data_IF_003946917612
#
_entry.id   IF_003946917612
#
_cell.length_a   1.000
_cell.length_b   1.000
_cell.length_c   1.000
_cell.angle_alpha   90.00
_cell.angle_beta   90.00
_cell.angle_gamma   90.00
#
_symmetry.space_group_name_H-M   'P 1'
#
loop_
_entity.id
_entity.type
_entity.pdbx_description
1 polymer ?
#
# COMPACT_ATOMS: atom_id res chain seq x y z
N UNK A 1 12.17 -15.07 5.77
CA UNK A 1 10.94 -14.87 4.93
C UNK A 1 11.51 -13.39 3.88
N UNK A 2 11.16 -13.35 3.33
CA UNK A 2 11.56 -11.85 2.43
C UNK A 2 10.41 -10.94 2.98
N UNK A 3 10.43 -9.86 3.43
CA UNK A 3 9.84 -8.64 3.62
C UNK A 3 8.84 -8.17 3.07
N UNK A 4 7.61 -7.65 3.56
CA UNK A 4 6.51 -7.09 1.99
C UNK A 4 6.67 -5.58 2.33
N UNK A 5 6.64 -5.18 0.93
CA UNK A 5 5.94 -3.68 0.85
C UNK A 5 4.54 -3.68 0.54
N UNK A 6 3.66 -2.87 0.86
CA UNK A 6 1.91 -2.58 0.13
C UNK A 6 2.68 -0.89 -0.48
N UNK A 7 2.22 -1.48 -1.71
CA UNK A 7 2.30 0.15 -2.96
C UNK A 7 1.57 0.72 -3.55
N UNK A 8 1.20 1.56 -3.17
CA UNK A 8 0.11 2.43 -3.52
C UNK A 8 0.42 3.49 -3.82
N UNK A 9 0.39 4.17 -4.84
CA UNK A 9 0.82 5.52 -4.98
C UNK A 9 0.00 6.50 -6.15
N UNK A 10 -0.79 7.52 -5.99
CA UNK A 10 -1.40 8.18 -7.12
C UNK A 10 -0.23 9.18 -7.44
N UNK A 11 1.11 9.98 -7.01
CA UNK A 11 1.62 10.87 -8.31
C UNK A 11 3.04 9.12 -7.97
N UNK A 12 3.64 9.41 -8.93
CA UNK A 12 4.56 7.34 -9.59
C UNK A 12 5.79 8.21 -9.57
N UNK A 13 6.01 9.82 -9.46
CA UNK A 13 7.23 10.04 -9.16
C UNK A 13 8.36 9.32 -8.50
N UNK A 14 9.44 8.86 -9.08
CA UNK A 14 10.79 7.94 -8.72
C UNK A 14 10.12 6.68 -8.01
N UNK A 15 8.75 6.12 -8.33
CA UNK A 15 8.33 4.71 -7.95
C UNK A 15 9.02 3.76 -8.41
N UNK A 16 9.38 3.71 -9.55
CA UNK A 16 10.20 2.71 -10.45
C UNK A 16 11.56 2.66 -9.43
N UNK A 17 12.35 3.59 -9.76
CA UNK A 17 14.26 3.06 -9.25
C UNK A 17 14.06 2.85 -7.74
N UNK A 18 13.09 3.38 -6.82
CA UNK A 18 12.56 3.08 -5.79
C UNK A 18 12.22 1.52 -5.17
N UNK A 19 10.99 1.06 -6.19
CA UNK A 19 10.71 0.04 -6.04
C UNK A 19 11.74 -1.13 -6.90
N UNK A 20 12.54 -0.41 -7.60
CA UNK A 20 13.59 -1.21 -8.16
C UNK A 20 14.90 -1.75 -6.92
N UNK A 21 15.08 -0.83 -6.31
CA UNK A 21 16.04 -0.87 -5.20
C UNK A 21 15.69 -1.98 -4.14
N UNK A 22 14.54 -1.68 -3.89
CA UNK A 22 13.41 -2.62 -2.67
C UNK A 22 13.34 -3.97 -2.84
N UNK A 23 13.43 -4.01 -3.86
CA UNK A 23 13.38 -5.69 -4.72
C UNK A 23 14.69 -6.38 -4.87
N UNK A 24 15.83 -5.44 -5.67
CA UNK A 24 17.50 -6.00 -6.13
C UNK A 24 18.25 -6.30 -4.78
N UNK A 25 17.99 -4.68 -3.23
CA UNK A 25 19.24 -4.44 -2.54
C UNK A 25 17.98 -5.46 -1.17
N UNK A 26 17.56 -4.90 -0.92
CA UNK A 26 16.77 -5.30 0.37
C UNK A 26 15.75 -6.67 0.31
N UNK A 27 15.32 -7.09 -1.33
CA UNK A 27 15.10 -8.52 -0.97
C UNK A 27 13.27 -8.12 -0.47
N UNK A 28 12.65 -7.19 -0.83
CA UNK A 28 11.19 -7.08 -0.80
C UNK A 28 10.57 -7.68 -1.56
N UNK A 29 9.51 -8.53 -1.08
CA UNK A 29 8.36 -8.23 -2.31
C UNK A 29 7.00 -7.30 -2.16
N UNK A 30 6.94 -6.93 -3.11
CA UNK A 30 6.00 -5.72 -3.13
C UNK A 30 4.59 -6.36 -3.50
N UNK A 31 3.39 -5.47 -2.88
CA UNK A 31 2.13 -5.60 -3.25
C UNK A 31 1.73 -4.30 -3.33
N UNK A 32 0.88 -4.37 -4.57
CA UNK A 32 0.06 -3.36 -5.21
C UNK A 32 -1.21 -3.69 -6.25
N UNK A 33 -1.64 -2.35 -6.07
CA UNK A 33 -3.34 -2.57 -6.99
C UNK A 33 -3.11 -1.38 -7.96
N UNK A 34 -4.39 -1.87 -8.66
CA UNK A 34 -4.42 -0.54 -10.00
C UNK A 34 -3.32 -0.22 -11.03
N UNK A 35 -3.52 1.07 -11.03
CA UNK A 35 -2.76 1.95 -11.96
C UNK A 35 -0.84 1.60 -11.39
N UNK A 36 -0.95 1.92 -10.01
CA UNK A 36 0.27 1.39 -9.31
C UNK A 36 1.39 0.24 -9.86
N UNK A 37 0.31 -1.01 -9.72
CA UNK A 37 1.05 -2.19 -10.36
C UNK A 37 1.55 -2.35 -11.35
N UNK A 38 0.37 -1.82 -12.49
CA UNK A 38 0.72 -2.06 -14.05
C UNK A 38 1.73 -1.30 -13.89
N UNK A 39 1.83 0.24 -13.32
CA UNK A 39 3.11 1.03 -14.14
C UNK A 39 4.54 0.08 -13.27
N UNK A 40 4.66 -0.35 -11.99
CA UNK A 40 5.94 -1.40 -11.38
C UNK A 40 6.04 -2.76 -13.22
N UNK A 41 4.82 -3.48 -12.82
CA UNK A 41 5.03 -4.03 -14.10
C UNK A 41 5.86 -3.86 -15.38
N UNK A 42 5.27 -2.88 -15.70
CA UNK A 42 5.52 -2.34 -17.10
C UNK A 42 6.94 -2.32 -17.02
N UNK A 43 7.61 -1.19 -15.96
CA UNK A 43 9.09 -2.04 -16.03
C UNK A 43 9.78 -2.81 -14.74
N UNK A 44 9.19 -4.10 -15.53
CA UNK A 44 9.62 -5.55 -15.35
C UNK A 44 9.70 -6.15 -13.55
N UNK A 45 9.43 -4.88 -12.72
CA UNK A 45 9.19 -5.18 -11.29
C UNK A 45 8.08 -5.92 -11.11
N UNK A 46 8.67 -7.10 -10.32
CA UNK A 46 7.95 -8.18 -9.83
C UNK A 46 6.82 -7.77 -8.31
N UNK A 47 5.58 -7.91 -9.26
CA UNK A 47 4.67 -7.04 -8.16
C UNK A 47 3.50 -8.42 -7.89
N UNK A 48 2.74 -8.47 -6.64
CA UNK A 48 2.00 -9.27 -6.16
C UNK A 48 1.22 -8.62 -6.09
N UNK A 49 -0.34 -8.56 -7.03
CA UNK A 49 -1.75 -8.10 -7.00
C UNK A 49 -2.49 -8.12 -5.98
N UNK A 50 -2.93 -6.89 -5.35
CA UNK A 50 -3.37 -7.09 -4.18
C UNK A 50 -4.79 -7.66 -4.26
N UNK A 51 -5.43 -8.10 -5.53
CA UNK A 51 -6.72 -9.52 -5.81
C UNK A 51 -6.03 -10.46 -5.53
N UNK A 52 -4.79 -10.84 -5.69
CA UNK A 52 -4.44 -12.03 -5.86
C UNK A 52 -3.76 -12.70 -4.39
N UNK A 53 -3.30 -11.34 -3.77
CA UNK A 53 -2.78 -11.31 -2.22
C UNK A 53 -3.90 -11.52 -1.30
N UNK A 54 -5.14 -10.65 -1.34
CA UNK A 54 -6.38 -11.34 -0.76
C UNK A 54 -7.21 -12.26 -1.36
N UNK A 55 -6.74 -12.58 -2.17
CA UNK A 55 -7.78 -13.47 -3.23
C UNK A 55 -9.50 -12.94 -3.09
N UNK A 56 -9.25 -11.92 -2.99
CA UNK A 56 -10.72 -11.19 -3.38
C UNK A 56 -10.63 -10.07 -4.28
N UNK A 57 -11.46 -9.99 -5.68
CA UNK A 57 -11.35 -9.07 -6.71
C UNK A 57 -11.19 -7.66 -6.14
N UNK A 58 -11.54 -6.69 -7.27
CA UNK A 58 -11.27 -5.27 -7.10
C UNK A 58 -12.92 -5.32 -7.21
N UNK A 59 -13.75 -4.52 -6.58
CA UNK A 59 -15.29 -4.59 -6.72
C UNK A 59 -15.58 -2.92 -6.68
N UNK A 60 -16.59 -2.63 -7.14
CA UNK A 60 -17.48 -1.65 -6.98
C UNK A 60 -16.90 -0.26 -7.78
N UNK A 61 -16.13 -0.72 -8.99
CA UNK A 61 -15.14 -0.38 -9.96
C UNK A 61 -13.69 0.33 -9.43
N UNK A 62 -13.49 -0.48 -8.51
CA UNK A 62 -12.28 -0.23 -7.94
C UNK A 62 -12.12 0.57 -6.53
N UNK A 63 -13.51 1.08 -5.64
CA UNK A 63 -13.66 1.38 -4.93
C UNK A 63 -13.38 0.99 -3.43
N UNK A 64 -13.34 -0.47 -3.76
CA UNK A 64 -12.55 -1.91 -2.43
C UNK A 64 -11.74 -2.32 -2.95
N UNK A 65 -10.60 -2.31 -2.80
CA UNK A 65 -9.61 -3.21 -3.00
C UNK A 65 -8.05 -3.10 -1.59
N UNK A 66 -7.89 -2.48 -0.94
CA UNK A 66 -7.05 -2.49 -0.14
C UNK A 66 -8.14 -2.47 1.26
N UNK A 67 -9.58 -1.91 1.28
CA UNK A 67 -9.94 -2.07 2.37
C UNK A 67 -10.17 -3.81 2.46
N UNK A 68 -9.21 -4.58 2.87
CA UNK A 68 -9.45 -6.28 3.14
C UNK A 68 -8.80 -6.33 4.89
N UNK A 69 -9.63 -7.26 5.44
CA UNK A 69 -8.55 -7.75 6.90
C UNK A 69 -7.31 -8.61 6.70
N UNK A 70 -7.30 -8.89 5.02
CA UNK A 70 -5.57 -9.39 4.94
C UNK A 70 -4.54 -7.97 5.20
N UNK A 71 -4.88 -7.19 4.53
CA UNK A 71 -4.38 -5.73 4.18
C UNK A 71 -3.78 -5.29 5.51
N UNK A 72 -5.66 -5.13 6.18
CA UNK A 72 -5.23 -4.31 7.60
C UNK A 72 -4.59 -5.09 8.22
N UNK A 73 -5.20 -6.45 8.47
CA UNK A 73 -4.37 -7.43 9.84
C UNK A 73 -2.60 -7.57 9.19
N UNK A 74 -2.13 -7.62 8.45
CA UNK A 74 -0.95 -7.58 8.18
C UNK A 74 0.26 -6.05 8.28
N UNK A 75 -0.61 -4.83 8.01
CA UNK A 75 0.00 -4.19 9.11
C UNK A 75 -0.34 -3.87 10.72
N UNK A 76 -1.67 -3.86 11.21
CA UNK A 76 -1.76 -3.54 12.27
C UNK A 76 -1.58 -4.58 13.46
N UNK A 77 -0.97 -5.67 13.08
CA UNK A 77 -0.90 -7.07 13.58
C UNK A 77 0.51 -6.52 14.43
N UNK A 78 0.67 -6.53 15.69
CA UNK A 78 1.38 -5.97 16.93
C UNK A 78 2.41 -7.55 16.68
N UNK A 79 3.80 -7.66 16.37
CA UNK A 79 4.79 -9.00 16.17
C UNK A 79 5.08 -9.33 17.99
N UNK A 80 5.11 -8.85 18.67
CA UNK A 80 5.30 -8.99 19.94
C UNK A 80 3.94 -9.97 21.08
N UNK A 81 2.64 -9.55 20.53
CA UNK A 81 1.48 -10.12 21.20
C UNK A 81 1.06 -10.96 20.62
N UNK A 82 0.74 -11.87 21.91
CA UNK A 82 0.57 -13.44 21.65
C UNK A 82 -0.89 -14.04 21.31
N UNK A 83 -1.75 -12.64 21.36
CA UNK A 83 -3.11 -13.05 20.61
C UNK A 83 -3.09 -12.79 19.51
N UNK A 84 -2.16 -11.69 18.64
CA UNK A 84 -2.01 -11.38 17.43
C UNK A 84 -1.24 -12.56 16.55
N UNK A 85 -0.30 -13.27 17.63
CA UNK A 85 0.38 -14.36 16.73
C UNK A 85 -0.93 -15.41 16.69
N UNK A 86 -1.34 -15.83 17.58
CA UNK A 86 -2.59 -16.61 17.23
C UNK A 86 -3.40 -16.48 16.10
N UNK A 87 -3.71 -15.08 15.74
CA UNK A 87 -4.47 -14.53 14.47
C UNK A 87 -3.99 -14.64 13.72
N UNK A 88 -3.01 -13.79 13.13
CA UNK A 88 -1.84 -14.24 11.81
C UNK A 88 -1.88 -15.32 11.51
N UNK A 89 -1.64 -16.66 12.45
CA UNK A 89 -1.57 -18.03 12.03
C UNK A 89 -2.99 -18.62 12.02
N UNK A 90 -4.06 -18.28 12.46
CA UNK A 90 -5.39 -19.16 12.47
C UNK A 90 -5.79 -18.48 11.24
N UNK A 91 -5.44 -17.15 10.89
CA UNK A 91 -6.10 -16.23 9.69
C UNK A 91 -4.98 -16.08 8.29
N UNK A 92 -3.97 -17.04 8.21
CA UNK A 92 -2.75 -16.89 6.98
C UNK A 92 -2.46 -15.45 6.69
N UNK A 93 -2.31 -15.00 8.16
CA UNK A 93 -1.83 -12.95 7.43
C UNK A 93 -0.10 -13.60 7.26
N UNK A 94 -0.14 -12.50 6.29
CA UNK A 94 1.13 -12.08 5.75
C UNK A 94 1.59 -10.76 6.31
N UNK A 95 2.36 -10.50 7.16
CA UNK A 95 2.97 -9.34 7.61
C UNK A 95 3.63 -8.02 6.77
N UNK A 96 3.09 -7.31 6.84
CA UNK A 96 3.30 -6.12 6.12
C UNK A 96 4.81 -4.96 6.46
N UNK A 97 5.44 -4.96 6.08
CA UNK A 97 6.66 -4.32 6.81
C UNK A 97 7.12 -2.56 6.38
N UNK A 98 6.32 -2.45 5.11
CA UNK A 98 6.85 -1.38 4.51
C UNK A 98 5.62 -1.16 4.05
N UNK A 99 4.69 0.27 4.06
CA UNK A 99 3.79 1.10 3.97
C UNK A 99 3.83 1.99 2.79
N UNK A 100 3.90 2.14 1.15
CA UNK A 100 4.32 3.24 0.28
C UNK A 100 3.26 3.85 0.09
N UNK A 101 2.87 4.91 0.56
CA UNK A 101 1.24 5.76 -0.05
C UNK A 101 1.63 6.97 -0.47
N UNK A 102 1.16 7.29 -1.59
CA UNK A 102 0.74 9.15 -1.51
C UNK A 102 -1.29 9.05 -1.75
N UNK A 103 -1.87 10.13 -1.68
CA UNK A 103 -3.10 9.76 -1.88
C UNK A 103 -3.66 11.07 -3.23
N UNK A 104 -4.53 10.47 -3.31
CA UNK A 104 -5.11 11.20 -4.38
C UNK A 104 -5.39 13.05 -4.11
N UNK A 105 -5.14 13.76 -5.53
CA UNK A 105 -4.67 15.07 -5.21
C UNK A 105 -5.82 15.82 -5.00
N UNK A 106 -6.82 15.91 -4.03
CA UNK A 106 -8.41 15.69 -4.24
C UNK A 106 -7.89 17.45 -4.27
N UNK A 107 -7.73 18.35 -3.30
CA UNK A 107 -7.46 19.96 -3.47
C UNK A 107 -6.86 20.56 -4.90
N UNK A 108 -5.99 19.64 -5.42
CA UNK A 108 -5.59 20.66 -7.12
C UNK A 108 -6.77 19.88 -7.60
N UNK A 109 -7.39 18.76 -7.50
CA UNK A 109 -8.52 18.16 -8.62
C UNK A 109 -9.70 19.19 -8.51
N UNK A 110 -10.15 19.85 -7.40
CA UNK A 110 -11.07 21.15 -7.07
C UNK A 110 -10.48 22.71 -7.25
N UNK A 111 -9.30 22.85 -7.06
CA UNK A 111 -8.69 24.23 -7.39
C UNK A 111 -9.10 24.11 -9.48
N UNK A 112 -8.95 23.38 -10.20
CA UNK A 112 -8.71 22.94 -11.67
C UNK A 112 -10.49 22.79 -11.90
N UNK A 113 -11.28 23.35 -11.23
CA UNK A 113 -12.75 23.50 -11.35
C UNK A 113 -13.37 21.99 -11.44
N UNK A 114 -13.09 21.01 -11.08
CA UNK A 114 -13.97 20.05 -11.25
C UNK A 114 -14.96 20.01 -10.57
N UNK A 115 -15.98 18.72 -11.81
CA UNK A 115 -17.17 18.95 -11.16
C UNK A 115 -17.17 18.20 -10.16
N UNK A 116 -18.56 18.00 -9.65
CA UNK A 116 -18.79 17.85 -8.39
C UNK A 116 -18.66 16.11 -7.94
N UNK A 117 -19.31 15.42 -8.92
CA UNK A 117 -19.23 14.14 -8.96
C UNK A 117 -17.51 13.89 -9.22
N UNK A 118 -16.51 14.29 -10.37
CA UNK A 118 -15.14 14.11 -10.35
C UNK A 118 -14.63 14.35 -8.67
N UNK A 119 -15.36 15.27 -8.29
CA UNK A 119 -13.90 15.94 -6.87
C UNK A 119 -14.80 14.29 -5.93
N UNK A 120 -15.84 14.10 -5.81
CA UNK A 120 -16.55 13.09 -4.72
C UNK A 120 -15.60 11.81 -5.11
N UNK A 121 -15.08 11.42 -6.20
CA UNK A 121 -14.64 10.51 -6.99
C UNK A 121 -13.36 10.45 -6.75
N UNK A 122 -12.46 11.45 -6.75
CA UNK A 122 -11.14 11.97 -5.25
C UNK A 122 -11.04 11.80 -4.37
N UNK A 123 -12.09 11.66 -3.37
CA UNK A 123 -11.91 11.05 -1.79
C UNK A 123 -11.33 10.25 -1.76
N UNK A 124 -9.99 9.82 -1.16
CA UNK A 124 -9.02 8.86 -1.56
C UNK A 124 -9.83 7.79 0.40
N UNK A 125 -10.10 6.44 -0.28
CA UNK A 125 -10.44 5.99 1.21
C UNK A 125 -9.19 4.96 1.62
N UNK A 126 -8.72 4.07 0.62
CA UNK A 126 -7.92 3.43 0.93
C UNK A 126 -6.18 4.34 1.47
N UNK A 127 -5.98 4.71 1.04
CA UNK A 127 -4.59 5.25 1.32
C UNK A 127 -4.41 5.60 2.89
N UNK A 128 -5.59 6.78 3.05
CA UNK A 128 -6.15 7.36 4.33
C UNK A 128 -6.04 6.24 5.54
N UNK A 129 -6.87 4.91 4.95
CA UNK A 129 -6.42 3.92 5.76
C UNK A 129 -5.10 3.12 6.24
N UNK A 130 -4.32 3.28 5.35
CA UNK A 130 -3.52 2.06 4.94
C UNK A 130 -2.45 3.40 6.09
N UNK A 131 -2.16 4.51 5.76
CA UNK A 131 -1.55 5.42 6.59
C UNK A 131 -1.80 5.56 7.71
N UNK A 132 -3.08 5.64 8.33
CA UNK A 132 -3.30 5.53 10.07
C UNK A 132 -3.27 3.98 10.41
N UNK A 133 -3.62 2.86 9.83
CA UNK A 133 -2.82 1.99 10.59
C UNK A 133 -1.44 1.63 10.28
N UNK A 134 -0.74 2.21 9.57
CA UNK A 134 0.34 1.91 9.64
C UNK A 134 1.49 2.86 10.67
N UNK A 135 0.57 4.40 10.96
CA UNK A 135 1.16 4.83 12.10
C UNK A 135 0.75 4.43 13.68
N UNK A 136 -0.55 3.71 13.47
CA UNK A 136 -0.99 2.97 14.86
C UNK A 136 0.45 1.63 15.08
N UNK A 137 0.34 1.09 13.96
CA UNK A 137 1.47 -0.13 14.06
C UNK A 137 2.98 0.25 13.69
N UNK A 138 3.57 1.84 14.34
CA UNK A 138 4.81 2.52 14.39
C UNK A 138 6.01 1.82 14.14
N UNK A 139 5.90 0.59 15.51
CA UNK A 139 6.89 0.19 16.36
C UNK A 139 6.87 -1.31 15.42
N UNK A 140 6.53 -1.92 14.29
CA UNK A 140 6.46 -2.74 13.44
C UNK A 140 6.21 -2.10 11.78
N UNK A 141 5.91 -1.39 11.55
CA UNK A 141 5.86 -1.00 10.29
C UNK A 141 6.15 0.60 9.50
N UNK A 142 6.86 0.60 8.77
CA UNK A 142 7.29 1.94 7.97
C UNK A 142 5.98 2.18 7.34
N UNK A 143 5.88 3.58 7.11
CA UNK A 143 5.29 4.33 6.34
C UNK A 143 6.07 5.04 5.85
N UNK A 144 5.61 5.46 4.41
CA UNK A 144 6.32 6.14 3.51
C UNK A 144 5.25 7.59 2.68
N UNK A 145 5.36 8.20 2.77
CA UNK A 145 4.00 9.09 2.35
C UNK A 145 4.42 10.14 1.16
N UNK A 146 5.57 10.08 0.74
CA UNK A 146 6.28 11.38 -0.18
C UNK A 146 7.30 10.60 -0.86
N UNK A 147 7.31 10.83 -2.10
CA UNK A 147 7.87 10.07 -3.17
C UNK A 147 9.36 10.29 -2.96
N UNK A 148 9.77 11.78 -2.76
CA UNK A 148 11.12 12.42 -2.37
C UNK A 148 11.96 11.71 -1.14
N UNK A 149 11.22 10.86 -0.58
CA UNK A 149 12.00 10.01 0.73
C UNK A 149 12.97 8.68 0.22
N UNK A 150 13.56 9.01 0.33
CA UNK A 150 15.12 8.00 -0.49
C UNK A 150 15.09 6.71 0.74
N UNK A 151 15.35 5.75 0.22
CA UNK A 151 15.67 4.27 0.96
C UNK A 151 16.71 4.42 2.25
N UNK A 152 17.21 6.04 2.89
CA UNK A 152 17.59 6.30 3.37
C UNK A 152 17.34 5.94 4.95
N UNK A 153 16.25 5.97 5.03
CA UNK A 153 14.83 6.91 6.09
C UNK A 153 14.47 5.31 6.17
N UNK A 154 14.65 4.37 5.84
CA UNK A 154 13.90 3.08 6.13
C UNK A 154 15.05 2.00 7.13
#
# INVERSE_FOLDING_TARGET
>A
MSPLALVSVSDKKNIIPFCKELVEQFNYKIISSGGTAKHLMEAKIPVIKVSDFTNSPEILGGRVKTLHPKIHGGILAKRTDEEHKKDIKANNLELIDLVVVNLYPFKTTVDKGAKWEDAIENIDIGGPSMIRSAAKNHKDVSVLVDPSLSLIHI
#
